data_IF_063188407823
#
_entry.id   IF_063188407823
#
_cell.length_a   1.000
_cell.length_b   1.000
_cell.length_c   1.000
_cell.angle_alpha   90.00
_cell.angle_beta   90.00
_cell.angle_gamma   90.00
#
_symmetry.space_group_name_H-M   'P 1'
#
loop_
_entity.id
_entity.type
_entity.pdbx_description
1 polymer ?
#
# COMPACT_ATOMS: atom_id res chain seq x y z
N UNK A 1 6.93 -25.63 -6.67
CA UNK A 1 7.11 -24.04 -6.65
C UNK A 1 8.93 -24.03 -6.31
N UNK A 2 9.87 -24.17 -6.49
CA UNK A 2 11.63 -24.21 -5.90
C UNK A 2 11.36 -23.14 -5.29
N UNK A 3 12.56 -22.79 -4.23
CA UNK A 3 12.51 -21.50 -3.59
C UNK A 3 13.46 -20.51 -5.13
N UNK A 4 14.38 -20.92 -5.95
CA UNK A 4 14.90 -19.95 -6.51
C UNK A 4 13.67 -19.11 -7.81
N UNK A 5 12.64 -20.14 -8.14
CA UNK A 5 11.34 -19.41 -8.74
C UNK A 5 10.56 -18.69 -8.05
N UNK A 6 10.64 -18.63 -6.45
CA UNK A 6 9.78 -17.38 -5.58
C UNK A 6 10.67 -16.30 -5.74
N UNK A 7 12.09 -16.21 -5.83
CA UNK A 7 12.50 -14.93 -5.43
C UNK A 7 13.05 -14.87 -6.77
N UNK A 8 13.01 -15.64 -7.93
CA UNK A 8 12.86 -14.55 -9.42
C UNK A 8 11.55 -14.08 -9.45
N UNK A 9 10.33 -14.37 -9.23
CA UNK A 9 9.41 -13.89 -9.21
C UNK A 9 8.91 -12.59 -8.42
N UNK A 10 9.47 -12.24 -6.99
CA UNK A 10 9.49 -11.50 -6.02
C UNK A 10 10.49 -10.87 -7.47
N UNK A 11 11.52 -10.18 -7.52
CA UNK A 11 12.69 -9.63 -7.82
C UNK A 11 12.07 -8.95 -9.24
N UNK A 12 11.02 -10.23 -10.13
CA UNK A 12 10.22 -9.36 -11.52
C UNK A 12 9.27 -8.13 -11.07
N UNK A 13 8.30 -8.87 -9.64
CA UNK A 13 7.78 -7.89 -9.51
C UNK A 13 7.90 -6.63 -9.03
N UNK A 14 9.03 -6.71 -8.36
CA UNK A 14 9.87 -5.71 -7.63
C UNK A 14 10.07 -4.44 -8.95
N UNK A 15 10.99 -4.83 -9.84
CA UNK A 15 11.44 -4.43 -10.69
C UNK A 15 10.70 -4.06 -11.57
N UNK A 16 9.24 -4.76 -12.09
CA UNK A 16 8.06 -4.42 -12.89
C UNK A 16 7.62 -3.25 -12.54
N UNK A 17 7.41 -3.67 -11.12
CA UNK A 17 6.40 -1.67 -10.40
C UNK A 17 7.64 -0.80 -10.50
N UNK A 18 8.55 -0.97 -9.97
CA UNK A 18 9.61 0.27 -9.96
C UNK A 18 10.37 0.97 -11.15
N UNK A 19 9.94 -0.01 -12.32
CA UNK A 19 10.23 0.10 -13.38
C UNK A 19 9.57 1.87 -13.72
N UNK A 20 10.13 2.71 -15.00
CA UNK A 20 9.83 3.64 -15.52
C UNK A 20 9.75 3.57 -17.14
N UNK A 21 8.15 3.01 -17.35
CA UNK A 21 8.05 3.33 -18.97
C UNK A 21 7.43 4.73 -19.46
N UNK A 22 8.35 5.53 -20.37
CA UNK A 22 8.13 7.23 -20.96
C UNK A 22 8.14 7.79 -19.28
N UNK A 23 8.42 7.99 -18.37
CA UNK A 23 8.94 8.08 -17.21
C UNK A 23 7.65 7.89 -15.87
N UNK A 24 6.53 7.30 -16.42
CA UNK A 24 5.49 6.61 -15.53
C UNK A 24 5.79 5.51 -14.71
N UNK A 25 5.63 5.21 -13.75
CA UNK A 25 5.41 4.30 -12.89
C UNK A 25 4.55 3.34 -12.78
N UNK A 26 4.91 1.94 -13.56
CA UNK A 26 3.45 1.22 -13.20
C UNK A 26 3.06 0.87 -12.00
N UNK A 27 1.60 1.17 -12.42
CA UNK A 27 0.49 1.01 -11.11
C UNK A 27 0.08 -0.24 -10.78
N UNK A 28 0.12 -0.80 -9.16
CA UNK A 28 -0.33 -2.06 -8.54
C UNK A 28 -1.24 -2.35 -8.94
N UNK A 29 -2.72 -1.59 -9.71
CA UNK A 29 -3.39 -2.03 -10.18
C UNK A 29 -3.07 -3.05 -11.37
N UNK A 30 -2.02 -2.73 -12.29
CA UNK A 30 -1.65 -3.44 -13.20
C UNK A 30 -1.05 -4.97 -13.11
N UNK A 31 -0.80 -5.50 -11.89
CA UNK A 31 -0.92 -6.39 -11.59
C UNK A 31 -2.33 -7.09 -11.38
N UNK A 32 -1.37 -9.12 -11.87
CA UNK A 32 -2.93 -9.76 -11.65
C UNK A 32 -3.00 -9.95 -9.83
N UNK A 33 -3.83 -10.86 -9.71
CA UNK A 33 -4.22 -11.18 -8.48
C UNK A 33 -3.19 -11.89 -7.46
N UNK A 34 -2.82 -12.92 -8.86
CA UNK A 34 -1.97 -13.64 -8.48
C UNK A 34 -0.44 -13.25 -8.10
N UNK A 35 -0.12 -12.39 -8.77
CA UNK A 35 1.36 -11.56 -8.79
C UNK A 35 1.71 -10.64 -7.55
N UNK A 36 0.25 -10.19 -7.23
CA UNK A 36 0.22 -9.48 -5.84
C UNK A 36 1.14 -10.15 -4.53
N UNK A 37 0.59 -11.46 -4.73
CA UNK A 37 1.15 -12.36 -3.22
C UNK A 37 2.52 -12.36 -3.16
N UNK A 38 3.47 -12.02 -4.35
CA UNK A 38 5.03 -11.96 -4.62
C UNK A 38 5.62 -10.53 -4.03
N UNK A 39 4.76 -9.56 -4.08
CA UNK A 39 5.16 -8.37 -3.11
C UNK A 39 5.79 -8.94 -1.52
N UNK A 40 6.82 -8.32 -1.16
CA UNK A 40 6.91 -8.42 0.29
C UNK A 40 6.15 -7.06 0.71
N UNK A 41 5.60 -7.19 2.10
CA UNK A 41 4.91 -6.87 3.12
C UNK A 41 5.82 -5.31 3.32
N UNK A 42 6.68 -5.56 3.27
CA UNK A 42 7.82 -4.31 3.49
C UNK A 42 7.68 -3.28 2.86
N UNK A 43 8.10 -3.66 1.73
CA UNK A 43 7.90 -2.99 0.14
C UNK A 43 6.76 -2.16 -0.17
N UNK A 44 5.71 -3.13 0.10
CA UNK A 44 4.40 -2.30 -0.01
C UNK A 44 4.12 -1.19 1.33
N UNK A 45 4.60 -1.46 2.57
CA UNK A 45 4.56 -0.21 3.64
C UNK A 45 5.41 0.99 3.39
N UNK A 46 6.40 0.57 2.41
CA UNK A 46 7.87 1.96 2.40
C UNK A 46 7.56 2.48 1.22
N UNK A 47 7.17 1.47 0.07
CA UNK A 47 6.82 2.13 -1.56
C UNK A 47 6.02 2.43 -1.84
N UNK A 48 4.70 1.72 -1.69
CA UNK A 48 3.64 2.30 -2.19
C UNK A 48 2.47 3.08 -1.78
N UNK A 49 1.92 4.55 -2.46
CA UNK A 49 1.57 5.38 -1.85
C UNK A 49 0.10 4.27 -1.40
N UNK A 50 -0.77 5.20 -0.23
CA UNK A 50 -1.85 5.08 0.08
C UNK A 50 -3.21 4.44 -1.09
N UNK A 51 -3.50 5.60 -1.72
CA UNK A 51 -4.46 5.51 -2.65
C UNK A 51 -3.87 4.15 -3.44
N UNK A 52 -2.83 4.05 -4.31
CA UNK A 52 -2.95 2.58 -4.81
C UNK A 52 -2.72 1.82 -4.01
N UNK A 53 -2.76 1.99 -3.05
CA UNK A 53 -2.67 -0.04 -1.67
C UNK A 53 -4.33 -0.15 -1.61
N UNK A 54 -4.98 0.92 -1.46
CA UNK A 54 -6.58 1.18 -1.82
C UNK A 54 -7.39 0.25 -3.18
N UNK A 55 -6.49 0.57 -3.69
CA UNK A 55 -6.98 0.17 -5.20
C UNK A 55 -7.10 -1.29 -5.65
N UNK A 56 -6.18 -1.99 -4.59
CA UNK A 56 -6.13 -3.63 -4.72
C UNK A 56 -6.25 -4.35 -3.66
N UNK A 57 -6.04 -3.38 -2.52
CA UNK A 57 -6.73 -4.04 -1.40
C UNK A 57 -7.38 -5.24 -1.11
N UNK A 58 -8.62 -5.31 -1.11
CA UNK A 58 -9.46 -6.70 -1.86
C UNK A 58 -8.63 -7.74 -2.88
N UNK A 59 -7.62 -7.83 -3.28
CA UNK A 59 -7.22 -8.36 -4.27
C UNK A 59 -6.12 -8.98 -3.53
N UNK A 60 -5.02 -8.08 -2.38
CA UNK A 60 -4.03 -8.48 -1.79
C UNK A 60 -4.32 -10.31 -1.13
N UNK A 61 -3.43 -11.05 -0.80
CA UNK A 61 -3.55 -11.99 0.10
C UNK A 61 -3.73 -12.23 1.53
N UNK A 62 -5.11 -12.88 2.46
CA UNK A 62 -6.00 -11.99 3.62
C UNK A 62 -4.48 -11.74 4.64
N UNK A 63 -3.14 -12.65 4.51
CA UNK A 63 -2.00 -12.26 5.38
C UNK A 63 -1.72 -11.01 5.13
N UNK A 64 -2.07 -10.04 4.31
CA UNK A 64 -1.39 -8.88 3.86
C UNK A 64 -2.41 -8.30 4.45
N UNK A 65 -4.00 -8.37 4.56
CA UNK A 65 -5.21 -7.50 5.41
C UNK A 65 -5.18 -8.12 6.49
N UNK A 66 -4.29 -8.67 6.95
CA UNK A 66 -4.61 -8.77 8.65
C UNK A 66 -3.16 -8.57 9.14
N UNK A 67 -2.45 -7.95 7.64
CA UNK A 67 -1.03 -6.86 8.99
C UNK A 67 -1.42 -5.80 9.25
N UNK A 68 -1.34 -5.64 10.40
CA UNK A 68 -1.74 -4.32 10.61
C UNK A 68 -0.95 -2.64 10.17
N UNK A 69 0.41 -3.15 10.53
CA UNK A 69 1.54 -1.83 10.19
C UNK A 69 0.94 -2.03 8.68
N UNK A 70 0.52 -2.70 8.05
CA UNK A 70 0.13 -2.27 6.31
C UNK A 70 -1.56 -2.00 6.18
N UNK A 71 -2.16 -2.15 6.67
CA UNK A 71 -3.70 -1.63 7.12
C UNK A 71 -3.17 -0.03 7.61
N UNK A 72 -2.16 0.34 8.49
CA UNK A 72 -2.39 1.59 8.74
C UNK A 72 -1.39 2.58 7.26
N UNK A 73 -0.99 1.94 6.10
CA UNK A 73 -0.50 2.64 5.01
C UNK A 73 -2.18 2.99 4.25
N UNK A 74 -3.49 2.82 4.30
CA UNK A 74 -4.46 2.47 3.73
C UNK A 74 -4.50 4.38 4.27
N UNK A 75 -5.64 4.71 3.12
CA UNK A 75 -5.79 5.85 3.15
C UNK A 75 -6.73 6.60 4.38
N UNK A 76 -6.46 7.28 4.97
CA UNK A 76 -7.70 7.70 6.23
C UNK A 76 -9.01 7.96 5.85
N UNK A 77 -10.03 7.88 5.58
CA UNK A 77 -11.59 8.32 4.98
C UNK A 77 -12.08 8.82 5.92
N UNK A 78 -11.72 8.25 7.63
CA UNK A 78 -12.12 9.13 8.75
C UNK A 78 -11.98 11.12 8.95
N UNK A 79 -10.95 11.27 8.69
CA UNK A 79 -10.86 12.58 9.31
C UNK A 79 -10.19 13.43 7.57
N UNK A 80 -10.20 12.75 6.55
CA UNK A 80 -9.80 13.09 5.50
C UNK A 80 -11.19 14.53 5.06
N UNK A 81 -10.96 15.97 5.01
CA UNK A 81 -11.77 17.10 5.00
C UNK A 81 -12.95 17.22 6.23
N UNK A 82 -12.68 16.43 7.06
CA UNK A 82 -13.55 16.52 8.47
C UNK A 82 -13.66 18.07 8.65
N UNK A 83 -12.77 18.80 8.66
CA UNK A 83 -13.13 20.53 8.64
C UNK A 83 -13.55 21.20 7.49
N UNK A 84 -13.99 20.67 6.58
CA UNK A 84 -14.34 21.24 4.89
C UNK A 84 -13.06 22.34 4.51
N UNK A 85 -11.87 21.79 4.84
CA UNK A 85 -10.83 21.99 4.73
C UNK A 85 -10.49 21.50 3.44
N UNK A 86 -10.37 21.66 1.98
CA UNK A 86 -10.74 20.70 0.94
C UNK A 86 -8.97 21.04 1.01
N UNK A 87 -8.65 19.91 1.14
CA UNK A 87 -7.10 19.42 1.08
C UNK A 87 -7.15 19.10 -0.25
N UNK A 88 -6.23 20.11 -0.65
CA UNK A 88 -5.84 19.50 -2.33
C UNK A 88 -5.07 18.16 -2.54
N UNK A 89 -5.69 17.35 -2.58
CA UNK A 89 -4.92 16.31 -3.22
C UNK A 89 -5.34 14.91 -2.67
N UNK A 90 -4.93 13.95 -2.61
CA UNK A 90 -5.07 12.50 -2.29
C UNK A 90 -5.40 12.36 -0.61
N UNK A 91 -6.38 11.56 -0.27
CA UNK A 91 -6.07 11.46 1.44
C UNK A 91 -4.67 10.71 1.64
N UNK A 92 -4.09 11.02 2.95
CA UNK A 92 -2.94 10.52 3.60
C UNK A 92 -3.38 9.08 4.04
N UNK A 93 -2.12 8.55 4.08
CA UNK A 93 -2.60 7.56 4.75
C UNK A 93 -2.66 7.58 6.86
N UNK A 94 -3.28 6.21 6.87
CA UNK A 94 -4.01 6.53 8.31
C UNK A 94 -2.71 6.29 9.48
N UNK A 95 -1.47 5.71 8.81
CA UNK A 95 -0.44 6.19 9.98
C UNK A 95 0.25 7.40 9.64
N UNK A 96 0.12 8.59 8.41
CA UNK A 96 -0.07 9.81 8.87
C UNK A 96 -0.96 11.00 9.05
N UNK A 97 -2.35 9.89 8.69
CA UNK A 97 -3.20 11.03 9.63
C UNK A 97 -3.04 11.84 10.89
N UNK A 98 -2.82 13.56 11.25
CA UNK A 98 -2.66 13.62 12.19
C UNK A 98 -3.55 13.46 13.60
N UNK A 99 -4.94 13.44 12.80
CA UNK A 99 -5.67 12.79 14.03
C UNK A 99 -6.00 11.87 14.70
N UNK A 100 -5.88 10.93 13.50
CA UNK A 100 -5.20 9.50 14.00
C UNK A 100 -4.20 9.39 14.69
N UNK A 101 -2.82 9.53 14.64
CA UNK A 101 -2.19 10.01 15.76
C UNK A 101 -2.62 10.87 17.39
N UNK A 102 -3.06 11.92 16.89
CA UNK A 102 -3.36 12.45 18.45
C UNK A 102 -4.70 11.67 19.15
N UNK A 103 -5.51 10.97 18.15
CA UNK A 103 -6.44 9.72 19.09
C UNK A 103 -5.97 8.54 19.40
N UNK A 104 -4.65 8.76 19.92
CA UNK A 104 -4.07 7.30 19.81
C UNK A 104 -4.26 6.09 19.76
N UNK A 105 -5.14 6.22 18.19
CA UNK A 105 -4.97 4.59 17.68
C UNK A 105 -3.81 4.14 17.57
N UNK A 106 -2.79 4.63 18.00
CA UNK A 106 -1.47 4.20 16.93
C UNK A 106 -0.57 4.06 18.07
N UNK A 107 -0.70 4.67 19.51
CA UNK A 107 0.36 4.04 20.54
C UNK A 107 0.80 3.13 21.19
N UNK A 108 0.10 2.20 21.33
CA UNK A 108 -0.22 0.87 21.99
C UNK A 108 -0.37 -0.32 21.30
N UNK A 109 -0.07 -0.81 19.92
CA UNK A 109 0.11 -2.34 19.40
C UNK A 109 1.21 -2.46 18.89
#
# INVERSE_FOLDING_TARGET
MSVESVIDKVGYVINAYCSRTNGIRKSLKKFEKWDLQFFPISFLINNVPAYELKEVWEDLPVRYQENVKLQLCLPCLRHYNKDNIQLDGPPPSIKMCWACKSEKVYVDQ
#
